data_IF_405566489721
#
_entry.id   IF_405566489721
#
_cell.length_a   1.000
_cell.length_b   1.000
_cell.length_c   1.000
_cell.angle_alpha   90.00
_cell.angle_beta   90.00
_cell.angle_gamma   90.00
#
_symmetry.space_group_name_H-M   'P 1'
#
loop_
_entity.id
_entity.type
_entity.pdbx_description
1 polymer ?
#
# COMPACT_ATOMS: atom_id res chain seq x y z
N UNK A 1 18.19 -14.85 33.40
CA UNK A 1 19.20 -14.13 32.18
C UNK A 1 18.76 -14.80 30.91
N UNK A 2 18.34 -16.46 30.87
CA UNK A 2 17.46 -17.05 29.63
C UNK A 2 16.16 -16.22 29.06
N UNK A 3 15.48 -15.29 30.28
CA UNK A 3 14.37 -14.50 29.86
C UNK A 3 14.61 -13.31 28.82
N UNK A 4 15.41 -12.63 28.65
CA UNK A 4 16.22 -11.34 28.31
C UNK A 4 16.09 -11.93 27.17
N UNK A 5 16.70 -12.95 26.57
CA UNK A 5 16.82 -13.42 25.00
C UNK A 5 15.94 -13.84 24.39
N UNK A 6 15.33 -14.41 25.09
CA UNK A 6 13.85 -14.94 24.48
C UNK A 6 12.78 -13.80 24.48
N UNK A 7 12.87 -12.70 25.17
CA UNK A 7 11.73 -11.53 25.23
C UNK A 7 12.58 -10.90 23.53
N UNK A 8 13.51 -10.64 23.89
CA UNK A 8 14.30 -9.71 22.53
C UNK A 8 13.58 -10.49 20.97
N UNK A 9 13.71 -12.28 21.24
CA UNK A 9 13.98 -12.74 20.28
C UNK A 9 12.53 -12.94 19.58
N UNK A 10 11.28 -12.65 20.52
CA UNK A 10 9.82 -12.21 20.35
C UNK A 10 9.59 -11.18 19.51
N UNK A 11 9.92 -9.55 20.40
CA UNK A 11 9.95 -8.39 19.72
C UNK A 11 10.41 -8.91 18.42
N UNK A 12 11.54 -9.21 18.15
CA UNK A 12 11.65 -9.55 16.33
C UNK A 12 11.13 -9.97 15.51
N UNK A 13 10.21 -11.36 16.30
CA UNK A 13 9.36 -12.08 15.36
C UNK A 13 8.21 -11.27 15.06
N UNK A 14 7.85 -10.76 16.22
CA UNK A 14 6.40 -10.01 16.24
C UNK A 14 6.71 -8.44 14.93
N UNK A 15 7.82 -8.09 15.37
CA UNK A 15 7.88 -6.80 14.20
C UNK A 15 8.66 -7.27 13.15
N UNK A 16 8.45 -8.76 12.83
CA UNK A 16 8.54 -9.18 11.24
C UNK A 16 7.17 -9.56 10.74
N UNK A 17 6.24 -9.68 11.45
CA UNK A 17 4.70 -10.29 11.22
C UNK A 17 3.97 -9.27 10.69
N UNK A 18 4.02 -7.56 11.46
CA UNK A 18 3.84 -7.26 10.47
C UNK A 18 3.55 -6.10 9.28
N UNK A 19 3.50 -7.62 8.66
CA UNK A 19 3.34 -7.37 7.39
C UNK A 19 1.71 -6.99 6.66
N UNK A 20 2.43 -5.30 6.50
CA UNK A 20 1.44 -4.63 6.37
C UNK A 20 0.61 -5.44 5.00
N UNK A 21 -0.51 -5.82 5.24
CA UNK A 21 -1.63 -6.40 4.44
C UNK A 21 -1.73 -5.47 3.40
N UNK A 22 -1.17 -6.29 1.77
CA UNK A 22 -1.27 -4.80 1.03
C UNK A 22 -2.84 -5.22 0.66
N UNK A 23 -3.87 -3.75 0.63
CA UNK A 23 -5.57 -4.06 -0.35
C UNK A 23 -5.25 -4.91 -1.57
N UNK A 24 -5.74 -5.54 -1.77
CA UNK A 24 -6.34 -6.86 -3.12
C UNK A 24 -7.65 -6.65 -3.70
N UNK A 25 -7.54 -6.16 -4.38
CA UNK A 25 -9.14 -5.86 -5.75
C UNK A 25 -8.87 -7.00 -7.01
N UNK A 26 -9.97 -8.11 -7.01
CA UNK A 26 -10.05 -8.97 -7.93
C UNK A 26 -11.76 -8.54 -8.61
N UNK A 27 -11.55 -8.60 -9.78
CA UNK A 27 -12.65 -8.84 -10.82
C UNK A 27 -12.86 -10.04 -11.56
N UNK A 28 -13.64 -10.80 -11.49
CA UNK A 28 -13.41 -11.93 -12.52
C UNK A 28 -14.88 -11.85 -13.50
N UNK A 29 -14.24 -12.85 -14.51
CA UNK A 29 -15.38 -12.52 -15.72
C UNK A 29 -16.23 -13.56 -15.48
N UNK A 30 -17.93 -13.32 -15.61
CA UNK A 30 -18.66 -14.60 -15.39
C UNK A 30 -18.87 -15.77 -15.62
N UNK A 31 -18.85 -16.84 -15.34
CA UNK A 31 -18.94 -17.95 -15.17
C UNK A 31 -17.26 -19.05 -15.58
N UNK A 32 -16.58 -18.14 -16.35
CA UNK A 32 -14.96 -18.59 -15.87
C UNK A 32 -14.34 -18.67 -14.77
N UNK A 33 -14.74 -18.26 -13.47
CA UNK A 33 -13.63 -18.69 -12.11
C UNK A 33 -12.40 -17.96 -12.44
N UNK A 34 -12.15 -17.13 -13.47
CA UNK A 34 -10.65 -16.68 -13.27
C UNK A 34 -10.80 -15.30 -13.27
N UNK A 35 -10.00 -14.72 -12.81
CA UNK A 35 -9.84 -13.47 -12.30
C UNK A 35 -9.78 -12.50 -13.80
N UNK A 36 -9.82 -11.90 -14.01
CA UNK A 36 -9.65 -10.54 -15.17
C UNK A 36 -9.11 -8.94 -14.94
N UNK A 37 -9.20 -8.85 -13.87
CA UNK A 37 -8.63 -7.46 -12.94
C UNK A 37 -8.05 -8.33 -12.01
N UNK A 38 -6.41 -7.76 -11.07
CA UNK A 38 -6.08 -8.05 -10.10
C UNK A 38 -5.23 -6.37 -10.02
N UNK A 39 -5.38 -6.15 -8.89
CA UNK A 39 -4.84 -4.81 -8.45
C UNK A 39 -4.70 -5.07 -6.79
N UNK A 40 -3.19 -4.91 -6.48
CA UNK A 40 -2.85 -4.81 -5.27
C UNK A 40 -1.87 -3.47 -5.30
N UNK A 41 -2.21 -2.55 -4.44
CA UNK A 41 -2.17 -0.86 -4.33
C UNK A 41 -2.58 -0.41 -2.81
N UNK A 42 -1.40 0.66 -2.51
CA UNK A 42 -1.34 1.17 -1.64
C UNK A 42 -1.70 2.71 -2.19
N UNK A 43 -2.95 3.33 -1.66
CA UNK A 43 -3.15 4.56 -2.50
C UNK A 43 -3.93 5.93 -1.03
N UNK A 44 -3.44 7.07 -1.31
CA UNK A 44 -4.40 7.68 -0.90
C UNK A 44 -4.88 9.06 -1.55
N UNK A 45 -6.12 9.53 -1.49
CA UNK A 45 -6.68 10.80 -2.64
C UNK A 45 -6.22 11.73 -1.27
N UNK A 46 -5.97 12.47 -1.87
CA UNK A 46 -5.68 14.25 -0.87
C UNK A 46 -7.04 15.27 -1.70
N UNK A 47 -7.66 15.75 -1.09
CA UNK A 47 -8.69 16.73 -1.65
C UNK A 47 -8.95 18.18 -1.02
N UNK A 48 -8.41 19.25 -2.06
CA UNK A 48 -8.59 20.50 -1.55
C UNK A 48 -9.29 21.00 -1.38
N UNK A 49 -9.88 21.56 -0.86
CA UNK A 49 -10.97 22.94 -1.06
C UNK A 49 -10.69 24.73 -0.85
N UNK A 50 -10.51 25.19 -1.89
CA UNK A 50 -10.12 26.73 -1.68
C UNK A 50 -11.45 27.50 -2.39
N UNK A 51 -11.42 28.70 -1.96
CA UNK A 51 -11.68 30.10 -2.61
C UNK A 51 -11.74 31.02 -2.88
N UNK A 52 -11.20 31.17 -3.85
CA UNK A 52 -10.11 32.14 -4.65
C UNK A 52 -8.78 31.53 -4.02
N UNK A 53 -7.67 32.52 -3.05
CA UNK A 53 -6.33 32.46 -2.88
C UNK A 53 -6.63 31.52 -1.18
N UNK A 54 -7.71 31.54 -0.93
CA UNK A 54 -8.33 31.15 0.69
C UNK A 54 -8.24 29.57 0.63
N UNK A 55 -7.56 29.06 1.26
CA UNK A 55 -8.16 27.13 1.65
C UNK A 55 -9.11 27.25 2.44
N UNK A 56 -10.21 26.62 2.28
CA UNK A 56 -11.45 26.36 3.00
C UNK A 56 -10.93 24.90 3.53
N UNK A 57 -10.23 23.87 3.01
CA UNK A 57 -9.88 22.52 3.84
C UNK A 57 -9.43 22.07 3.12
N UNK A 58 -8.67 20.46 3.92
CA UNK A 58 -8.25 19.79 2.66
C UNK A 58 -9.04 17.93 3.52
N UNK A 59 -8.73 17.12 2.74
CA UNK A 59 -9.31 15.83 3.51
C UNK A 59 -8.61 15.04 2.76
N UNK A 60 -7.63 14.09 3.78
CA UNK A 60 -7.13 12.66 3.04
C UNK A 60 -7.50 11.17 3.18
N UNK A 61 -7.69 10.66 2.16
CA UNK A 61 -8.59 9.09 2.15
C UNK A 61 -7.38 8.38 1.78
N UNK A 62 -7.20 7.67 3.04
CA UNK A 62 -6.19 6.26 2.36
C UNK A 62 -7.22 5.49 2.62
N UNK A 63 -6.74 3.90 1.48
CA UNK A 63 -7.22 3.08 0.56
C UNK A 63 -7.22 2.13 2.40
N UNK A 64 -6.32 1.56 2.49
CA UNK A 64 -6.39 0.77 4.04
C UNK A 64 -7.34 1.05 4.87
N UNK A 65 -8.13 2.20 5.10
CA UNK A 65 -9.01 2.39 5.96
C UNK A 65 -10.82 2.98 5.77
N UNK A 66 -10.55 3.54 3.93
CA UNK A 66 -11.91 4.28 3.64
C UNK A 66 -12.44 3.37 2.67
N UNK A 67 -11.17 2.58 1.50
CA UNK A 67 -11.62 2.16 0.53
C UNK A 67 -12.12 0.62 0.57
N UNK A 68 -13.60 0.16 0.39
CA UNK A 68 -13.77 -1.03 0.36
C UNK A 68 -14.06 -1.38 -1.26
N UNK A 69 -13.83 -2.50 -2.00
CA UNK A 69 -14.48 -3.46 -2.81
C UNK A 69 -15.88 -3.25 -2.27
N UNK A 70 -16.34 -2.22 -4.13
CA UNK A 70 -18.27 -2.37 -4.31
C UNK A 70 -18.71 -3.00 -5.25
N UNK A 71 -17.48 -2.94 -6.53
CA UNK A 71 -17.92 -3.73 -8.04
C UNK A 71 -16.95 -4.08 -8.68
N UNK A 72 -17.16 -4.15 -10.03
CA UNK A 72 -16.11 -4.59 -11.07
C UNK A 72 -16.80 -5.15 -12.15
N UNK A 73 -16.41 -4.91 -13.51
CA UNK A 73 -16.91 -5.59 -14.52
C UNK A 73 -15.74 -5.39 -15.78
N UNK A 74 -15.55 -6.49 -16.72
CA UNK A 74 -14.43 -6.33 -17.48
C UNK A 74 -15.32 -7.10 -18.50
N UNK A 75 -15.12 -6.62 -19.85
CA UNK A 75 -14.99 -7.60 -21.35
C UNK A 75 -13.69 -7.25 -21.98
N UNK A 76 -13.71 -7.65 -23.02
CA UNK A 76 -12.48 -7.87 -24.12
C UNK A 76 -11.62 -6.59 -23.98
N UNK A 77 -11.89 -5.04 -23.87
CA UNK A 77 -11.32 -3.73 -24.84
C UNK A 77 -11.10 -3.02 -22.62
N UNK A 78 -12.33 -3.28 -22.50
CA UNK A 78 -12.26 -2.51 -20.74
C UNK A 78 -12.70 -3.06 -19.59
N UNK A 79 -11.63 -2.80 -18.32
CA UNK A 79 -12.17 -3.32 -17.61
C UNK A 79 -12.40 -2.31 -16.04
N UNK A 80 -12.76 -2.44 -15.47
CA UNK A 80 -13.35 -1.25 -14.46
C UNK A 80 -13.24 -2.25 -12.68
N UNK A 81 -12.67 -1.47 -11.74
CA UNK A 81 -12.62 -1.78 -10.57
C UNK A 81 -13.08 -0.46 -9.91
N UNK A 82 -13.93 -0.75 -8.86
CA UNK A 82 -14.83 0.52 -7.98
C UNK A 82 -15.03 0.21 -6.83
N UNK A 83 -14.22 1.04 -6.16
CA UNK A 83 -14.30 1.04 -4.66
C UNK A 83 -14.82 2.07 -3.94
N UNK A 84 -15.80 1.99 -3.17
CA UNK A 84 -16.47 2.83 -2.13
C UNK A 84 -15.70 3.70 -1.27
N UNK A 85 -16.23 4.96 -0.91
CA UNK A 85 -15.21 5.29 0.16
C UNK A 85 -16.25 5.41 1.31
N UNK A 86 -15.90 5.10 2.76
CA UNK A 86 -16.71 4.95 3.88
C UNK A 86 -16.66 6.18 4.08
N UNK A 87 -16.12 6.81 4.12
CA UNK A 87 -16.31 8.27 4.71
C UNK A 87 -16.98 9.07 3.95
N UNK A 88 -17.56 8.63 3.26
CA UNK A 88 -18.96 9.44 2.43
C UNK A 88 -19.56 8.69 1.36
N UNK A 89 -20.90 8.45 1.61
CA UNK A 89 -22.25 7.34 1.19
C UNK A 89 -21.67 6.97 -0.65
N UNK A 90 -21.56 8.38 -1.30
CA UNK A 90 -21.83 8.57 -2.69
C UNK A 90 -20.18 8.59 -2.71
N UNK A 91 -19.24 8.52 -2.35
CA UNK A 91 -17.75 8.74 -3.09
C UNK A 91 -17.13 7.47 -3.23
N UNK A 92 -16.74 8.09 -4.58
CA UNK A 92 -16.16 6.03 -5.36
C UNK A 92 -14.68 6.84 -6.37
N UNK A 93 -13.96 5.45 -5.79
CA UNK A 93 -12.68 5.87 -6.50
C UNK A 93 -12.99 4.52 -7.85
N UNK A 94 -12.27 4.27 -8.85
CA UNK A 94 -12.10 3.71 -9.77
C UNK A 94 -11.17 3.64 -10.67
N UNK A 95 -10.56 2.54 -10.76
CA UNK A 95 -9.44 1.49 -11.75
C UNK A 95 -10.22 1.82 -13.25
N UNK A 96 -9.52 1.68 -14.35
CA UNK A 96 -10.37 1.86 -15.47
C UNK A 96 -9.01 1.38 -16.33
N UNK A 97 -8.77 0.20 -16.97
CA UNK A 97 -8.39 -0.17 -17.48
C UNK A 97 -8.96 -0.17 -19.04
N UNK A 98 -8.14 -0.19 -20.11
CA UNK A 98 -8.68 -0.12 -21.64
C UNK A 98 -7.20 -0.79 -22.29
N UNK A 99 -7.73 -1.35 -23.29
CA UNK A 99 -6.50 -1.87 -24.37
C UNK A 99 -5.98 -1.13 -25.45
N UNK A 100 -5.27 -0.43 -25.84
CA UNK A 100 -4.47 0.85 -26.58
C UNK A 100 -3.67 -0.69 -27.50
N UNK A 101 -3.73 -1.10 -28.80
CA UNK A 101 -3.06 -1.94 -29.33
C UNK A 101 -2.75 -3.23 -28.43
N UNK A 102 -1.53 -3.64 -28.55
CA UNK A 102 -1.07 -4.30 -27.62
C UNK A 102 -0.79 -3.74 -26.00
N UNK A 103 -0.99 -2.69 -25.57
CA UNK A 103 -0.86 -2.27 -24.56
C UNK A 103 -1.78 -1.71 -23.46
N UNK A 104 -1.79 -2.09 -22.19
CA UNK A 104 -2.88 -1.76 -21.29
C UNK A 104 -2.88 0.07 -21.03
N UNK A 105 -3.82 0.49 -20.76
CA UNK A 105 -3.69 1.58 -20.09
C UNK A 105 -4.75 1.95 -18.68
N UNK A 106 -4.36 2.37 -17.85
CA UNK A 106 -4.57 2.79 -16.21
C UNK A 106 -5.28 3.91 -16.43
N UNK A 107 -6.56 4.30 -16.77
CA UNK A 107 -7.11 5.68 -16.12
C UNK A 107 -8.07 5.69 -14.76
N UNK A 108 -7.31 6.25 -13.65
CA UNK A 108 -7.55 6.65 -12.36
C UNK A 108 -9.04 7.28 -12.47
N UNK A 109 -10.16 7.69 -11.85
CA UNK A 109 -11.14 8.17 -11.78
C UNK A 109 -11.65 8.55 -10.02
N UNK A 110 -11.59 9.49 -10.05
CA UNK A 110 -12.17 9.90 -8.48
C UNK A 110 -13.25 10.79 -8.51
N UNK A 111 -14.92 10.28 -7.49
CA UNK A 111 -15.78 11.25 -7.90
C UNK A 111 -16.64 11.05 -6.40
N UNK A 112 -17.02 12.55 -6.05
CA UNK A 112 -17.12 13.05 -4.55
C UNK A 112 -18.87 14.11 -4.84
N UNK A 113 -19.39 13.65 -3.96
CA UNK A 113 -20.67 14.94 -3.46
C UNK A 113 -20.06 16.01 -2.86
N UNK A 114 -19.61 17.35 -2.64
CA UNK A 114 -19.17 17.77 -2.05
C UNK A 114 -19.20 18.10 -0.43
N UNK A 115 -20.90 17.82 -0.06
CA UNK A 115 -21.35 17.96 1.01
C UNK A 115 -20.83 16.51 1.47
N UNK A 116 -20.36 15.22 0.97
CA UNK A 116 -20.01 14.21 1.73
C UNK A 116 -18.81 14.44 2.18
N UNK A 117 -18.00 15.48 1.94
CA UNK A 117 -16.19 15.74 2.08
C UNK A 117 -16.26 17.06 3.38
N UNK A 118 -17.17 18.14 2.82
CA UNK A 118 -16.95 19.55 2.89
C UNK A 118 -18.50 20.02 3.69
N UNK A 119 -18.97 19.54 4.53
CA UNK A 119 -20.32 19.37 4.77
C UNK A 119 -20.35 21.03 5.35
N UNK A 120 -19.27 21.93 5.86
CA UNK A 120 -19.70 22.52 5.95
C UNK A 120 -19.42 24.02 5.24
N UNK A 121 -19.61 23.69 3.78
CA UNK A 121 -20.10 24.45 2.57
C UNK A 121 -21.34 24.55 2.08
N UNK A 122 -21.89 24.53 2.99
CA UNK A 122 -23.72 24.87 3.15
C UNK A 122 -24.34 26.01 2.40
N UNK A 123 -25.32 25.96 2.30
CA UNK A 123 -25.95 25.43 0.79
C UNK A 123 -25.81 25.68 -0.48
N UNK A 124 -24.70 26.85 -0.99
CA UNK A 124 -24.26 27.70 -1.67
C UNK A 124 -23.35 26.36 -3.22
N UNK A 125 -23.38 25.04 -2.63
CA UNK A 125 -22.63 24.09 -3.08
C UNK A 125 -23.70 22.77 -3.63
N UNK A 126 -24.97 23.12 -3.83
CA UNK A 126 -26.38 21.98 -3.63
C UNK A 126 -25.57 20.90 -4.31
N UNK A 127 -25.73 19.53 -3.64
CA UNK A 127 -25.68 18.10 -3.96
C UNK A 127 -24.42 18.14 -5.15
N UNK A 128 -23.72 18.81 -5.54
CA UNK A 128 -22.66 18.96 -6.46
C UNK A 128 -21.69 17.83 -6.78
N UNK A 129 -21.65 17.07 -7.72
CA UNK A 129 -21.01 16.10 -7.93
C UNK A 129 -19.07 16.42 -8.44
N UNK A 130 -18.65 16.29 -7.88
CA UNK A 130 -17.26 16.17 -8.76
C UNK A 130 -16.71 15.28 -9.01
N UNK A 131 -16.05 15.29 -10.48
CA UNK A 131 -15.68 14.23 -10.96
C UNK A 131 -14.16 14.65 -11.36
N UNK A 132 -13.12 13.77 -10.92
CA UNK A 132 -11.73 13.83 -11.69
C UNK A 132 -11.49 12.72 -12.43
N UNK A 133 -10.10 12.83 -13.15
CA UNK A 133 -9.84 11.33 -13.94
C UNK A 133 -7.99 12.01 -14.09
N UNK A 134 -7.46 11.02 -14.01
CA UNK A 134 -5.96 10.72 -14.70
C UNK A 134 -5.96 11.26 -15.95
N UNK A 135 -5.57 12.28 -16.86
CA UNK A 135 -4.95 12.56 -18.38
C UNK A 135 -3.95 12.54 -18.39
N UNK A 136 -3.28 12.66 -19.83
CA UNK A 136 -3.36 10.85 -19.92
C UNK A 136 -3.36 9.62 -19.14
N UNK A 137 -4.34 8.80 -19.51
CA UNK A 137 -3.95 7.61 -18.59
C UNK A 137 -2.88 6.84 -18.41
N UNK A 138 -1.99 6.38 -17.71
CA UNK A 138 -0.64 5.14 -17.34
C UNK A 138 -0.84 4.52 -18.13
N UNK A 139 0.21 4.15 -19.09
CA UNK A 139 0.59 2.85 -19.76
C UNK A 139 1.16 1.53 -18.91
N UNK A 140 0.71 0.98 -18.30
CA UNK A 140 1.17 -0.27 -17.34
C UNK A 140 1.67 -1.55 -18.14
N UNK A 141 2.06 -1.93 -19.55
CA UNK A 141 2.43 -2.58 -20.17
C UNK A 141 1.99 -3.12 -21.57
N UNK A 142 2.22 -4.21 -21.69
CA UNK A 142 1.53 -5.11 -22.81
C UNK A 142 0.47 -6.33 -22.29
N UNK A 143 -0.80 -6.30 -23.02
CA UNK A 143 -1.63 -7.30 -22.89
C UNK A 143 -1.51 -8.85 -22.06
N UNK A 144 -1.63 -9.17 -20.95
CA UNK A 144 -0.65 -10.67 -20.54
C UNK A 144 0.42 -10.30 -19.04
N UNK A 145 0.90 -9.13 -19.13
CA UNK A 145 1.94 -8.58 -18.28
C UNK A 145 0.98 -7.86 -17.14
N UNK A 146 2.06 -8.07 -16.13
CA UNK A 146 1.41 -7.97 -14.52
C UNK A 146 2.34 -6.49 -14.56
N UNK A 147 2.07 -5.18 -14.11
CA UNK A 147 2.88 -3.47 -13.77
C UNK A 147 3.34 -4.02 -12.13
N UNK A 148 4.40 -3.59 -12.43
CA UNK A 148 5.24 -3.47 -10.90
C UNK A 148 5.70 -2.21 -10.24
N UNK A 149 5.36 -1.27 -9.38
CA UNK A 149 6.17 -0.10 -8.78
C UNK A 149 6.25 -0.13 -7.79
N UNK A 150 7.19 -0.25 -6.64
CA UNK A 150 7.09 0.44 -5.12
C UNK A 150 7.19 1.53 -5.20
N UNK A 151 7.91 2.47 -6.02
CA UNK A 151 7.95 3.78 -5.82
C UNK A 151 6.74 4.62 -5.82
N UNK A 152 6.62 5.67 -4.91
CA UNK A 152 5.89 6.59 -4.64
C UNK A 152 5.22 7.34 -5.90
N UNK A 153 4.12 7.44 -6.62
CA UNK A 153 3.82 7.82 -7.54
C UNK A 153 2.27 8.98 -7.35
N UNK A 154 2.46 10.27 -7.80
CA UNK A 154 1.49 11.30 -7.78
C UNK A 154 1.26 11.98 -8.58
N UNK A 155 0.10 11.84 -8.83
CA UNK A 155 -1.24 12.00 -10.04
C UNK A 155 -2.20 12.38 -9.85
N UNK A 156 -1.79 13.87 -10.63
CA UNK A 156 -2.84 14.80 -10.35
C UNK A 156 -4.11 14.44 -11.28
N UNK A 157 -5.29 14.52 -10.68
CA UNK A 157 -7.00 14.64 -11.24
C UNK A 157 -7.33 15.34 -11.85
N UNK A 158 -7.28 15.54 -12.80
CA UNK A 158 -7.88 16.75 -13.15
C UNK A 158 -9.72 17.04 -14.05
N UNK A 159 -10.39 17.65 -13.14
CA UNK A 159 -11.38 17.67 -13.46
C UNK A 159 -12.04 17.61 -14.74
N UNK A 160 -13.14 16.81 -14.98
CA UNK A 160 -13.44 16.14 -16.11
C UNK A 160 -14.92 16.58 -16.42
N UNK A 161 -15.80 17.04 -15.32
CA UNK A 161 -17.04 17.42 -16.11
C UNK A 161 -17.44 18.13 -14.63
N UNK A 162 -17.36 19.68 -14.79
CA UNK A 162 -18.07 20.41 -13.65
C UNK A 162 -19.24 20.96 -14.34
N UNK A 163 -20.49 20.25 -13.48
CA UNK A 163 -21.50 21.27 -13.63
C UNK A 163 -22.23 22.91 -13.30
N UNK A 164 -21.37 23.62 -14.33
CA UNK A 164 -21.44 24.80 -14.20
C UNK A 164 -21.99 25.97 -12.55
N UNK A 165 -21.74 25.17 -11.56
CA UNK A 165 -22.27 26.06 -10.25
C UNK A 165 -20.92 26.26 -9.47
N UNK A 166 -19.98 25.31 -9.28
CA UNK A 166 -18.81 25.45 -8.47
C UNK A 166 -18.04 26.75 -8.60
N UNK A 167 -17.98 27.87 -9.41
CA UNK A 167 -17.55 29.08 -9.83
C UNK A 167 -16.99 29.37 -8.38
N UNK A 168 -17.41 29.37 -7.38
CA UNK A 168 -16.99 30.58 -6.01
C UNK A 168 -15.79 29.20 -5.53
N UNK A 169 -16.03 27.93 -5.85
CA UNK A 169 -14.87 26.85 -5.16
C UNK A 169 -13.88 26.37 -5.95
N UNK A 170 -13.18 26.34 -5.86
CA UNK A 170 -11.43 25.49 -7.03
C UNK A 170 -11.37 23.94 -5.90
N UNK A 171 -11.36 23.15 -6.06
CA UNK A 171 -11.20 21.90 -5.71
C UNK A 171 -10.03 20.98 -6.75
N UNK A 172 -8.95 20.43 -5.73
CA UNK A 172 -7.58 19.98 -6.67
C UNK A 172 -7.73 18.63 -5.67
N UNK A 173 -7.48 17.50 -6.14
CA UNK A 173 -7.63 16.14 -6.20
C UNK A 173 -6.13 15.46 -6.78
N UNK A 174 -5.46 14.88 -6.07
CA UNK A 174 -4.34 14.58 -5.87
C UNK A 174 -4.31 12.89 -5.18
N UNK A 175 -3.97 12.34 -6.30
CA UNK A 175 -3.88 10.68 -6.35
C UNK A 175 -2.13 10.39 -5.78
N UNK A 176 -2.21 9.51 -4.53
CA UNK A 176 -1.05 9.29 -4.39
C UNK A 176 -0.76 7.58 -3.99
N UNK A 177 0.08 6.79 -5.10
CA UNK A 177 -0.09 5.45 -5.07
C UNK A 177 1.58 5.07 -5.17
N UNK A 178 1.50 3.46 -4.21
CA UNK A 178 2.66 3.42 -3.99
C UNK A 178 2.36 1.78 -3.93
N UNK A 179 3.31 0.77 -4.03
CA UNK A 179 3.19 -0.67 -3.87
C UNK A 179 2.71 -0.96 -4.75
N UNK A 180 2.55 -0.26 -6.14
CA UNK A 180 1.80 -1.16 -6.81
C UNK A 180 1.78 -2.52 -7.51
N UNK A 181 1.11 -3.52 -7.38
CA UNK A 181 1.11 -4.61 -8.69
C UNK A 181 -0.56 -4.97 -9.12
N UNK A 182 -0.45 -4.89 -10.12
CA UNK A 182 -2.12 -4.59 -11.54
C UNK A 182 -1.66 -4.77 -12.60
N UNK A 183 -2.69 -6.08 -13.08
CA UNK A 183 -3.19 -6.53 -14.24
C UNK A 183 -4.49 -6.42 -14.84
N UNK A 184 -4.82 -6.13 -16.03
CA UNK A 184 -6.05 -6.35 -16.89
C UNK A 184 -6.14 -7.61 -17.54
N UNK A 185 -7.23 -7.63 -18.57
CA UNK A 185 -7.71 -8.96 -19.06
C UNK A 185 -7.22 -10.75 -19.52
N UNK A 186 -6.23 -10.54 -19.69
CA UNK A 186 -5.21 -11.70 -19.56
C UNK A 186 -4.42 -12.34 -18.63
N UNK A 187 -5.00 -12.84 -17.54
CA UNK A 187 -4.58 -13.49 -16.31
C UNK A 187 -4.80 -15.06 -16.67
N UNK A 188 -3.85 -15.71 -16.61
CA UNK A 188 -3.91 -17.25 -16.07
C UNK A 188 -4.11 -17.64 -14.44
N UNK A 189 -5.02 -18.28 -14.56
CA UNK A 189 -5.89 -18.67 -13.27
C UNK A 189 -5.79 -17.94 -12.00
N UNK A 190 -6.27 -16.64 -12.45
CA UNK A 190 -6.24 -15.20 -11.54
C UNK A 190 -4.90 -14.99 -10.48
N UNK A 191 -3.69 -15.50 -11.69
CA UNK A 191 -2.51 -15.20 -10.98
C UNK A 191 -2.03 -13.95 -11.65
N UNK A 192 -0.48 -13.25 -11.39
CA UNK A 192 0.00 -11.96 -12.31
C UNK A 192 0.66 -13.07 -12.86
N UNK A 193 0.90 -12.63 -14.49
CA UNK A 193 1.84 -12.72 -15.39
C UNK A 193 3.20 -12.43 -14.85
N UNK A 194 3.54 -12.38 -16.11
CA UNK A 194 5.28 -11.63 -15.81
C UNK A 194 5.14 -10.06 -15.73
N UNK A 195 6.01 -9.79 -14.65
CA UNK A 195 6.14 -8.22 -14.34
C UNK A 195 6.56 -7.41 -15.21
N UNK A 196 6.14 -5.84 -15.22
CA UNK A 196 6.45 -5.16 -16.17
C UNK A 196 7.34 -3.81 -14.82
N UNK A 197 8.31 -3.81 -14.94
CA UNK A 197 8.27 -2.89 -13.50
C UNK A 197 8.36 -1.23 -14.29
N UNK A 198 7.37 -0.78 -13.76
CA UNK A 198 7.77 1.06 -13.99
C UNK A 198 9.20 1.90 -14.03
N UNK A 199 9.04 2.76 -14.71
CA UNK A 199 10.02 3.92 -15.11
C UNK A 199 11.07 4.28 -13.95
N UNK A 200 10.21 4.15 -12.95
CA UNK A 200 10.59 5.24 -11.68
C UNK A 200 11.27 3.72 -10.67
N UNK A 201 11.13 2.84 -10.93
CA UNK A 201 12.09 1.46 -10.47
C UNK A 201 13.75 1.11 -11.12
N UNK A 202 13.22 1.52 -12.36
CA UNK A 202 14.43 1.56 -12.99
C UNK A 202 15.59 2.42 -12.35
N UNK A 203 15.33 3.29 -12.43
CA UNK A 203 16.26 4.66 -12.21
C UNK A 203 16.77 4.53 -10.80
N UNK A 204 16.75 3.73 -9.62
CA UNK A 204 17.90 3.43 -8.73
C UNK A 204 17.20 2.29 -7.86
N UNK A 205 17.60 1.17 -8.21
CA UNK A 205 18.35 0.01 -7.49
C UNK A 205 19.71 -0.56 -6.68
N UNK A 206 19.75 0.48 -6.01
CA UNK A 206 20.86 -0.63 -4.60
C UNK A 206 20.56 -1.56 -4.42
N UNK A 207 21.09 -3.16 -5.07
CA UNK A 207 20.80 -4.23 -4.95
C UNK A 207 20.22 -4.64 -3.99
N UNK A 208 19.49 -5.63 -3.91
CA UNK A 208 18.85 -6.40 -2.43
C UNK A 208 20.05 -7.06 -1.93
N UNK A 209 20.94 -7.14 -2.97
CA UNK A 209 22.35 -8.16 -1.98
C UNK A 209 22.69 -7.46 -1.02
N UNK A 210 23.31 -5.86 -1.04
CA UNK A 210 23.89 -5.55 -0.29
C UNK A 210 23.04 -5.59 0.93
N UNK A 211 21.77 -5.26 0.86
CA UNK A 211 21.17 -5.78 2.67
C UNK A 211 20.72 -6.62 3.05
N UNK A 212 21.19 -7.97 2.36
CA UNK A 212 21.05 -9.11 2.91
C UNK A 212 22.62 -9.39 2.94
N UNK A 213 23.17 -9.29 2.45
CA UNK A 213 24.91 -9.63 3.01
C UNK A 213 25.16 -8.28 4.33
N UNK A 214 24.49 -7.40 4.31
CA UNK A 214 24.36 -6.67 6.04
C UNK A 214 23.91 -7.13 6.47
N UNK A 215 22.76 -7.70 6.80
CA UNK A 215 22.36 -8.79 8.32
C UNK A 215 23.11 -10.01 8.21
N UNK A 216 23.46 -10.72 6.85
CA UNK A 216 23.99 -11.76 7.10
C UNK A 216 25.31 -11.70 7.78
N UNK A 217 26.50 -10.99 6.92
CA UNK A 217 27.54 -10.54 7.55
C UNK A 217 27.72 -9.41 8.71
N UNK A 218 27.33 -9.37 9.44
CA UNK A 218 27.13 -8.29 10.50
C UNK A 218 26.12 -8.70 11.72
N UNK A 219 24.76 -9.27 11.34
CA UNK A 219 24.19 -9.54 12.71
C UNK A 219 24.41 -10.82 13.37
N UNK A 220 24.50 -11.95 12.20
CA UNK A 220 24.88 -13.24 12.73
C UNK A 220 25.76 -13.44 14.14
N UNK A 221 26.90 -13.10 12.82
CA UNK A 221 28.55 -13.08 13.84
C UNK A 221 28.95 -12.30 15.07
N UNK A 222 27.71 -11.23 15.10
CA UNK A 222 27.88 -10.67 16.76
C UNK A 222 26.70 -11.23 17.60
N UNK A 223 25.32 -11.67 16.86
CA UNK A 223 24.70 -12.76 17.69
C UNK A 223 25.56 -14.18 18.42
N UNK A 224 26.74 -14.48 17.03
CA UNK A 224 27.38 -15.85 17.84
C UNK A 224 28.35 -15.53 18.56
N UNK A 225 29.28 -14.55 18.59
CA UNK A 225 30.12 -13.92 19.30
C UNK A 225 29.33 -13.28 20.45
N UNK A 226 27.97 -13.30 20.96
CA UNK A 226 27.54 -12.28 21.97
C UNK A 226 27.36 -14.13 22.98
N UNK A 227 26.72 -15.32 22.21
CA UNK A 227 26.47 -16.18 22.58
C UNK A 227 27.46 -17.09 23.06
N UNK A 228 28.74 -16.75 22.83
CA UNK A 228 29.93 -17.87 23.10
C UNK A 228 30.58 -16.44 24.34
N UNK A 229 30.44 -15.90 24.50
CA UNK A 229 30.81 -15.13 25.69
C UNK A 229 30.12 -14.99 26.87
N UNK A 230 28.60 -15.43 26.52
CA UNK A 230 27.85 -15.87 27.60
C UNK A 230 27.87 -17.60 28.09
N UNK A 231 28.07 -17.91 27.16
CA UNK A 231 28.81 -19.46 27.74
C UNK A 231 30.49 -19.77 28.37
N UNK A 232 30.81 -18.89 28.19
CA UNK A 232 32.60 -18.24 28.67
C UNK A 232 32.26 -18.22 30.05
N UNK A 233 31.26 -17.05 30.44
CA UNK A 233 31.38 -16.57 31.36
C UNK A 233 29.94 -17.29 32.77
N UNK A 234 29.20 -18.25 31.95
CA UNK A 234 28.92 -19.00 32.60
C UNK A 234 29.48 -20.67 33.27
N UNK A 235 30.54 -20.60 32.06
CA UNK A 235 31.12 -21.66 33.06
C UNK A 235 31.97 -21.13 33.48
N UNK A 236 32.63 -20.00 33.54
CA UNK A 236 33.73 -19.32 34.99
C UNK A 236 33.10 -19.11 35.82
N UNK A 237 31.83 -18.69 36.20
CA UNK A 237 31.19 -18.76 37.35
C UNK A 237 30.75 -20.07 37.93
N UNK A 238 30.26 -21.00 37.10
CA UNK A 238 30.26 -22.24 37.52
C UNK A 238 31.37 -22.71 39.09
N UNK A 239 32.78 -22.81 38.72
CA UNK A 239 33.42 -23.30 38.96
C UNK A 239 33.87 -22.25 40.17
N UNK A 240 33.31 -21.31 40.67
CA UNK A 240 33.19 -20.11 41.92
C UNK A 240 32.21 -21.30 42.83
N UNK A 241 30.97 -21.73 43.02
CA UNK A 241 30.46 -22.45 43.46
C UNK A 241 30.57 -23.47 44.54
N UNK A 242 31.41 -24.63 44.24
CA UNK A 242 31.95 -25.70 45.51
C UNK A 242 32.83 -24.95 46.29
N UNK A 243 33.29 -23.85 46.52
CA UNK A 243 33.80 -23.06 47.95
C UNK A 243 33.06 -22.84 48.94
N UNK A 244 31.62 -22.70 48.65
CA UNK A 244 31.35 -21.45 50.33
C UNK A 244 30.12 -22.97 50.29
N UNK A 245 29.55 -24.06 50.49
CA UNK A 245 29.44 -24.87 51.01
C UNK A 245 30.24 -25.69 52.40
N UNK A 246 31.55 -25.41 52.30
CA UNK A 246 32.28 -25.57 53.13
C UNK A 246 31.97 -25.07 54.71
N UNK A 247 31.44 -23.89 54.99
CA UNK A 247 31.64 -23.46 56.21
C UNK A 247 30.44 -23.08 56.77
N UNK A 248 29.10 -24.25 56.56
CA UNK A 248 28.04 -24.31 57.13
C UNK A 248 27.60 -25.81 57.71
N UNK A 249 28.76 -26.49 57.70
CA UNK A 249 28.65 -27.94 58.74
C UNK A 249 29.02 -28.21 59.70
N UNK A 250 29.23 -27.40 60.59
CA UNK A 250 29.37 -27.46 62.00
C UNK A 250 29.27 -26.31 63.19
N UNK A 251 27.97 -25.92 63.44
CA UNK A 251 27.50 -25.51 64.41
C UNK A 251 26.27 -26.22 65.33
N UNK A 252 26.86 -27.23 66.10
CA UNK A 252 26.03 -27.72 66.75
C UNK A 252 25.25 -27.27 68.14
#
# INVERSE_FOLDING_TARGET
MFDCMYFALRVLVVACLVTCVQPEFRVYRDHQGSACVRVDAQFSISVTASKGNKLIGEKRLDNMTRFKFYSGSCDAAHAIVILNCTAGARTMFRFMFKTRGDAVVVIYSFSFFVLDLFPQLTPAVQDNRYKGYSSPGAQIGPVGTSYRCGRLQTIPLSNGDVPFETRRYNFSVTLSLRKIHAQAFNMSRGEFGPAVDCPAEAAGSPSVVAAVVVVLVLVVPIAVAMAATILVLYRHSGNILPRVTKVMTNIH
#
